data_IF_276687410696
#
_entry.id   IF_276687410696
#
_cell.length_a   1.000
_cell.length_b   1.000
_cell.length_c   1.000
_cell.angle_alpha   90.00
_cell.angle_beta   90.00
_cell.angle_gamma   90.00
#
_symmetry.space_group_name_H-M   'P 1'
#
loop_
_entity.id
_entity.type
_entity.pdbx_description
1 polymer ?
#
# COMPACT_ATOMS: atom_id res chain seq x y z
N UNK A 1 13.62 0.35 8.22
CA UNK A 1 13.13 -1.07 7.76
C UNK A 1 14.26 -1.78 6.72
N UNK A 2 14.43 -3.11 6.76
CA UNK A 2 14.95 -3.24 5.15
C UNK A 2 13.89 -3.88 4.29
N UNK A 3 14.25 -4.31 3.07
CA UNK A 3 13.10 -4.19 1.49
C UNK A 3 12.24 -5.66 1.94
N UNK A 4 12.36 -6.72 3.29
CA UNK A 4 11.38 -7.37 3.73
C UNK A 4 9.78 -6.77 4.11
N UNK A 5 10.43 -5.91 5.03
CA UNK A 5 8.61 -5.66 5.81
C UNK A 5 8.09 -4.83 4.79
N UNK A 6 8.49 -3.96 3.55
CA UNK A 6 7.84 -3.01 2.53
C UNK A 6 7.45 -4.24 1.92
N UNK A 7 7.51 -5.78 1.64
CA UNK A 7 7.15 -6.90 0.44
C UNK A 7 5.62 -6.85 1.31
N UNK A 8 6.12 -7.71 2.65
CA UNK A 8 4.99 -7.88 3.79
C UNK A 8 4.19 -6.97 3.62
N UNK A 9 3.62 -5.75 3.87
CA UNK A 9 2.70 -4.72 3.38
C UNK A 9 2.37 -4.77 2.10
N UNK A 10 2.95 -4.69 0.90
CA UNK A 10 2.94 -4.59 -0.57
C UNK A 10 1.40 -5.83 -0.35
N UNK A 11 2.53 -7.05 -0.46
CA UNK A 11 1.90 -8.64 -0.44
C UNK A 11 0.41 -8.51 0.10
N UNK A 12 0.50 -8.30 1.67
CA UNK A 12 -0.61 -7.87 2.54
C UNK A 12 -1.87 -7.19 1.57
N UNK A 13 -1.41 -6.29 0.99
CA UNK A 13 -2.31 -4.81 0.33
C UNK A 13 -3.27 -5.44 -0.92
N UNK A 14 -2.05 -6.30 -1.79
CA UNK A 14 -2.47 -7.42 -2.86
C UNK A 14 -3.57 -8.64 -2.10
N UNK A 15 -3.28 -8.93 -1.91
CA UNK A 15 -4.03 -10.30 -0.57
C UNK A 15 -5.42 -9.57 -0.33
N UNK A 16 -5.37 -8.74 0.14
CA UNK A 16 -6.61 -7.87 0.62
C UNK A 16 -7.56 -7.65 -0.42
N UNK A 17 -7.08 -7.03 -1.49
CA UNK A 17 -7.38 -6.25 -2.52
C UNK A 17 -8.23 -7.49 -3.13
N UNK A 18 -7.34 -8.63 -3.68
CA UNK A 18 -8.04 -9.66 -4.49
C UNK A 18 -8.50 -10.68 -3.86
N UNK A 19 -8.73 -11.08 -3.16
CA UNK A 19 -8.99 -12.36 -2.31
C UNK A 19 -10.06 -11.78 -1.43
N UNK A 20 -10.27 -10.51 -0.52
CA UNK A 20 -11.28 -10.09 0.38
C UNK A 20 -11.77 -9.38 -0.18
N UNK A 21 -11.80 -8.30 -0.61
CA UNK A 21 -12.44 -7.01 -1.50
C UNK A 21 -12.86 -7.30 -3.13
N UNK A 22 -12.07 -8.20 -3.65
CA UNK A 22 -12.04 -8.69 -4.96
C UNK A 22 -12.10 -7.24 -5.85
N UNK A 23 -11.52 -6.30 -5.36
CA UNK A 23 -12.12 -4.94 -5.72
C UNK A 23 -10.69 -4.31 -6.06
N UNK A 24 -10.24 -3.47 -6.98
CA UNK A 24 -8.74 -2.45 -7.17
C UNK A 24 -9.47 -0.85 -7.24
N UNK A 25 -8.94 0.22 -7.06
CA UNK A 25 -9.13 1.51 -7.51
C UNK A 25 -8.02 1.61 -7.86
N UNK A 26 -8.27 1.61 -9.29
CA UNK A 26 -6.86 2.89 -10.00
C UNK A 26 -7.35 3.60 -10.70
N UNK A 27 -5.76 4.47 -10.63
CA UNK A 27 -6.02 5.84 -10.88
C UNK A 27 -4.83 5.86 -12.05
N UNK A 28 -5.05 6.40 -13.34
CA UNK A 28 -4.58 6.73 -14.29
C UNK A 28 -4.34 8.18 -14.37
N UNK A 29 -3.11 8.74 -14.64
CA UNK A 29 -2.00 9.59 -14.67
C UNK A 29 -1.15 10.00 -15.73
N UNK A 30 -0.62 11.16 -16.15
CA UNK A 30 0.06 10.96 -17.53
C UNK A 30 1.48 10.32 -16.82
N UNK A 31 1.72 10.72 -15.41
CA UNK A 31 3.36 10.10 -14.93
C UNK A 31 3.03 8.41 -14.07
N UNK A 32 1.79 7.61 -14.55
CA UNK A 32 1.13 6.73 -14.62
C UNK A 32 -0.11 6.00 -13.98
N UNK A 33 0.19 4.86 -13.30
CA UNK A 33 -0.70 3.90 -12.90
C UNK A 33 -0.36 4.11 -11.48
N UNK A 34 -1.69 4.28 -10.50
CA UNK A 34 -1.57 3.73 -9.16
C UNK A 34 -2.58 3.45 -8.44
N UNK A 35 -2.19 2.36 -7.43
CA UNK A 35 -3.18 1.47 -6.98
C UNK A 35 -3.77 2.43 -5.33
N UNK A 36 -5.03 2.26 -5.01
CA UNK A 36 -5.58 2.46 -3.77
C UNK A 36 -5.26 1.35 -2.92
N UNK A 37 -4.34 1.47 -1.73
CA UNK A 37 -3.94 0.61 -0.98
C UNK A 37 -5.73 0.50 0.00
N UNK A 38 -5.73 -0.85 0.79
CA UNK A 38 -6.35 -1.05 1.53
C UNK A 38 -6.49 -0.07 2.91
N UNK A 39 -7.42 0.33 3.75
CA UNK A 39 -7.51 0.86 4.69
C UNK A 39 -6.60 0.48 6.01
N UNK A 40 -5.87 1.92 6.70
CA UNK A 40 -4.40 0.78 7.50
C UNK A 40 -5.33 -0.20 8.99
N UNK A 41 -6.53 0.05 9.01
CA UNK A 41 -7.07 -0.78 9.80
C UNK A 41 -7.53 -2.36 9.06
N UNK A 42 -7.81 -2.33 7.90
CA UNK A 42 -7.82 -3.33 6.90
C UNK A 42 -6.45 -4.52 7.01
N UNK A 43 -5.15 -3.44 7.16
CA UNK A 43 -3.92 -4.17 6.69
C UNK A 43 -3.95 -4.64 8.29
N UNK A 44 -3.82 -3.50 9.31
CA UNK A 44 -3.33 -3.84 10.56
C UNK A 44 -4.18 -5.44 11.04
N UNK A 45 -5.34 -5.60 11.04
CA UNK A 45 -6.24 -6.86 10.74
C UNK A 45 -5.55 -8.03 10.12
N UNK A 46 -5.48 -7.98 8.77
CA UNK A 46 -4.96 -8.88 8.15
C UNK A 46 -3.64 -9.46 8.48
N UNK A 47 -2.39 -8.51 8.57
CA UNK A 47 -1.40 -8.82 9.34
C UNK A 47 -1.19 -9.48 10.55
N UNK A 48 -2.37 -9.37 11.39
CA UNK A 48 -2.14 -9.52 12.75
C UNK A 48 -1.87 -8.81 13.76
N UNK A 49 -1.38 -7.67 13.11
CA UNK A 49 -0.74 -6.50 14.02
C UNK A 49 -1.42 -5.50 14.86
N UNK A 50 -0.79 -4.69 15.54
CA UNK A 50 -1.97 -3.54 15.90
C UNK A 50 -1.52 -2.08 15.01
N UNK A 51 -2.38 -1.06 14.99
CA UNK A 51 -2.84 -0.51 13.62
C UNK A 51 -1.45 0.38 13.52
N UNK A 52 -0.49 0.82 14.86
CA UNK A 52 -0.27 1.96 15.00
C UNK A 52 1.63 1.51 15.03
N UNK A 53 1.43 -0.21 14.54
CA UNK A 53 2.96 -0.83 13.75
C UNK A 53 3.19 -0.64 12.25
N UNK A 54 1.70 -0.43 12.18
CA UNK A 54 1.64 -0.17 10.01
C UNK A 54 1.94 1.56 9.81
N UNK A 55 1.78 2.51 10.31
CA UNK A 55 2.20 3.92 10.35
C UNK A 55 3.71 3.94 10.40
N UNK A 56 4.39 3.39 11.08
CA UNK A 56 5.80 3.68 10.72
C UNK A 56 6.01 3.27 9.13
N UNK A 57 5.94 1.78 9.31
CA UNK A 57 5.94 1.02 7.63
C UNK A 57 5.60 2.40 6.19
N UNK A 58 4.41 2.84 6.37
CA UNK A 58 3.85 3.82 5.73
C UNK A 58 5.03 5.25 5.89
N UNK A 59 5.04 5.69 6.86
CA UNK A 59 6.17 6.78 6.50
C UNK A 59 7.48 6.62 5.81
N UNK A 60 7.84 5.17 6.12
CA UNK A 60 9.26 4.38 5.42
C UNK A 60 8.59 4.40 3.76
N UNK A 61 7.66 3.99 3.58
CA UNK A 61 7.24 3.46 2.09
C UNK A 61 7.14 4.94 1.18
N UNK A 62 6.52 5.92 1.69
CA UNK A 62 6.67 7.11 1.44
C UNK A 62 7.69 8.10 1.50
N UNK A 63 8.67 7.88 2.56
CA UNK A 63 10.17 8.57 2.24
C UNK A 63 10.82 7.56 0.58
N UNK A 64 10.34 6.34 0.52
CA UNK A 64 11.24 5.95 -0.62
C UNK A 64 10.59 6.03 -1.88
N UNK A 65 9.40 6.68 -1.58
CA UNK A 65 8.40 6.82 -2.96
C UNK A 65 7.81 5.85 -3.67
N UNK A 66 7.42 5.38 -2.58
CA UNK A 66 6.33 4.08 -3.23
C UNK A 66 5.02 4.43 -3.21
N UNK A 67 4.98 5.05 -2.14
CA UNK A 67 3.50 5.64 -1.79
C UNK A 67 3.32 6.87 -1.93
N UNK A 68 2.04 7.14 -2.03
CA UNK A 68 1.64 8.90 -1.41
C UNK A 68 0.61 8.81 -0.68
N UNK A 69 0.76 9.58 0.52
CA UNK A 69 -0.66 9.43 1.40
C UNK A 69 -1.34 11.08 1.07
N UNK A 70 -2.96 11.17 0.82
CA UNK A 70 -3.36 12.09 0.52
C UNK A 70 -4.73 11.82 1.46
N UNK A 71 -4.83 13.58 2.20
CA UNK A 71 -5.44 13.48 3.13
C UNK A 71 -7.33 13.51 3.31
N UNK A 72 -8.07 12.58 4.00
CA UNK A 72 -9.11 12.32 3.80
C UNK A 72 -9.64 11.12 2.57
N UNK A 73 -8.55 11.28 2.03
CA UNK A 73 -8.60 10.26 0.38
C UNK A 73 -7.88 8.88 0.47
N UNK A 74 -7.03 8.36 1.92
CA UNK A 74 -6.07 7.56 1.81
C UNK A 74 -4.58 7.36 1.50
N UNK A 75 -4.47 6.38 0.92
CA UNK A 75 -3.12 5.91 0.49
C UNK A 75 -3.13 5.28 -0.27
N UNK A 76 -2.24 5.51 -1.97
CA UNK A 76 -1.88 4.77 -3.07
C UNK A 76 -0.59 5.15 -3.23
N UNK A 77 -0.34 4.09 -4.27
CA UNK A 77 1.02 3.76 -4.63
C UNK A 77 1.73 5.08 -5.85
N UNK A 78 2.51 5.25 -5.94
CA UNK A 78 3.09 6.23 -6.61
C UNK A 78 3.83 5.02 -7.63
N UNK A 79 3.62 5.73 -9.13
CA UNK A 79 4.25 4.94 -10.45
C UNK A 79 5.52 3.89 -10.39
N UNK A 80 6.04 4.50 -9.23
CA UNK A 80 7.23 3.22 -8.62
C UNK A 80 6.74 2.29 -7.70
N UNK A 81 5.80 2.70 -7.02
CA UNK A 81 5.49 1.28 -5.79
C UNK A 81 4.71 0.71 -6.62
N UNK A 82 3.71 1.26 -8.07
CA UNK A 82 2.96 0.39 -8.68
C UNK A 82 3.75 -0.70 -9.17
N UNK A 83 4.84 -0.67 -9.92
CA UNK A 83 5.84 -1.58 -10.94
C UNK A 83 6.53 -2.22 -9.44
N UNK A 84 6.70 -2.05 -8.04
CA UNK A 84 7.08 -3.07 -7.34
C UNK A 84 5.96 -4.12 -6.39
N UNK A 85 4.67 -3.34 -6.93
CA UNK A 85 3.58 -4.54 -7.14
C UNK A 85 3.30 -5.74 -7.83
N UNK A 86 3.90 -5.34 -9.44
CA UNK A 86 3.96 -6.16 -10.42
C UNK A 86 4.94 -6.63 -10.97
N UNK A 87 6.52 -6.80 -10.57
CA UNK A 87 7.62 -7.44 -10.02
C UNK A 87 7.48 -8.52 -9.36
#
# INVERSE_FOLDING_TARGET
MGPDEQNDIIDAAIRILLEEDRCINVGFSPDGVSIRFPTTRKLAEFLGIPHYYVLPRFGEMERDGLIRREERVGISTTPAGTQRLLS
#
